data_IF_834905629829
#
_entry.id   IF_834905629829
#
_cell.length_a   1.000
_cell.length_b   1.000
_cell.length_c   1.000
_cell.angle_alpha   90.00
_cell.angle_beta   90.00
_cell.angle_gamma   90.00
#
_symmetry.space_group_name_H-M   'P 1'
#
loop_
_entity.id
_entity.type
_entity.pdbx_description
1 polymer ?
#
# COMPACT_ATOMS: atom_id res chain seq x y z
N UNK A 1 0.92 -29.11 -6.13
CA UNK A 1 0.28 -28.17 -4.98
C UNK A 1 -1.18 -28.39 -4.90
N UNK A 2 -1.58 -28.62 -3.76
CA UNK A 2 -2.76 -28.65 -3.62
C UNK A 2 -2.98 -27.33 -2.42
N UNK A 3 -4.37 -26.62 -3.31
CA UNK A 3 -5.05 -25.58 -2.80
C UNK A 3 -5.26 -25.61 -1.25
N UNK A 4 -5.56 -26.82 -0.66
CA UNK A 4 -5.34 -26.54 0.60
C UNK A 4 -4.63 -25.98 1.23
N UNK A 5 -3.14 -26.74 1.04
CA UNK A 5 -2.07 -25.90 1.48
C UNK A 5 -1.52 -24.78 1.67
N UNK A 6 -1.94 -24.35 0.46
CA UNK A 6 -1.89 -23.09 0.52
C UNK A 6 -2.75 -22.01 0.87
N UNK A 7 -3.92 -22.33 1.58
CA UNK A 7 -4.78 -21.61 1.77
C UNK A 7 -4.74 -22.04 3.59
N UNK A 8 -3.74 -22.61 4.23
CA UNK A 8 -3.01 -22.73 5.45
C UNK A 8 -2.32 -21.80 5.49
N UNK A 9 -1.24 -22.04 4.82
CA UNK A 9 -0.44 -20.44 5.04
C UNK A 9 -0.34 -19.63 5.04
N UNK A 10 -1.40 -19.27 4.07
CA UNK A 10 -2.04 -17.65 3.95
C UNK A 10 -2.61 -17.92 5.43
N UNK A 11 -3.49 -18.30 6.11
CA UNK A 11 -3.82 -17.98 6.93
C UNK A 11 -2.98 -17.79 8.76
N UNK A 12 -1.85 -18.62 8.67
CA UNK A 12 -0.85 -18.64 9.39
C UNK A 12 -0.12 -17.22 9.24
N UNK A 13 0.42 -17.20 8.01
CA UNK A 13 1.00 -15.99 7.98
C UNK A 13 -0.03 -14.48 8.33
N UNK A 14 -1.38 -14.27 8.18
CA UNK A 14 -1.97 -13.57 8.43
C UNK A 14 -2.86 -13.56 9.88
N UNK A 15 -2.51 -14.59 10.43
CA UNK A 15 -2.01 -14.79 12.00
C UNK A 15 -1.20 -13.94 12.67
N UNK A 16 0.01 -14.12 12.11
CA UNK A 16 0.90 -13.83 12.39
C UNK A 16 1.32 -12.30 11.94
N UNK A 17 1.03 -11.59 11.13
CA UNK A 17 1.24 -10.09 10.52
C UNK A 17 -0.43 -9.36 11.22
N UNK A 18 -1.37 -9.87 11.19
CA UNK A 18 -2.30 -9.19 12.03
C UNK A 18 -1.73 -8.06 12.98
N UNK A 19 -1.33 -8.48 14.27
CA UNK A 19 -0.98 -7.00 15.15
C UNK A 19 -0.53 -6.44 14.66
N UNK A 20 0.43 -5.91 13.58
CA UNK A 20 1.20 -5.17 12.81
C UNK A 20 0.26 -4.18 11.99
N UNK A 21 -0.70 -4.56 11.82
CA UNK A 21 -2.17 -3.48 11.19
C UNK A 21 -2.84 -2.90 11.64
N UNK A 22 -2.61 -2.80 13.07
CA UNK A 22 -3.47 -2.07 13.41
C UNK A 22 -3.31 -0.30 13.50
N UNK A 23 -4.76 0.58 14.08
CA UNK A 23 -4.42 1.98 14.08
C UNK A 23 -3.37 3.01 14.01
N UNK A 24 -2.98 2.55 15.24
CA UNK A 24 -1.88 3.33 16.05
C UNK A 24 -0.87 4.52 15.11
N UNK A 25 -0.94 3.56 13.37
CA UNK A 25 0.41 4.35 12.87
C UNK A 25 -0.69 5.50 11.50
N UNK A 26 -1.62 5.90 12.27
CA UNK A 26 -2.98 6.80 11.11
C UNK A 26 -2.38 7.95 10.98
N UNK A 27 -0.85 8.66 12.45
CA UNK A 27 -1.02 9.86 12.06
C UNK A 27 -0.45 10.81 11.31
N UNK A 28 0.52 10.18 10.80
CA UNK A 28 1.61 10.45 9.32
C UNK A 28 1.19 10.97 8.37
N UNK A 29 0.01 11.08 8.15
CA UNK A 29 -0.66 10.74 6.68
C UNK A 29 -1.41 12.59 6.46
N UNK A 30 -1.79 13.23 7.11
CA UNK A 30 -1.97 14.02 7.58
C UNK A 30 -1.31 15.39 7.00
N UNK A 31 0.19 14.94 7.73
CA UNK A 31 0.83 16.52 7.18
C UNK A 31 1.39 16.27 5.96
N UNK A 32 1.44 15.46 4.77
CA UNK A 32 1.52 15.29 3.53
C UNK A 32 0.41 16.29 3.09
N UNK A 33 -0.15 15.98 3.36
CA UNK A 33 -1.80 16.60 2.77
C UNK A 33 -1.69 17.95 2.77
N UNK A 34 -1.35 18.31 4.60
CA UNK A 34 -1.67 20.07 4.55
C UNK A 34 0.00 20.69 3.84
N UNK A 35 1.21 20.21 3.68
CA UNK A 35 2.28 20.73 2.71
C UNK A 35 1.67 21.16 1.41
N UNK A 36 0.77 19.84 0.80
CA UNK A 36 0.38 19.87 -0.28
C UNK A 36 -0.21 21.53 -0.93
N UNK A 37 -1.54 21.14 0.62
CA UNK A 37 -2.70 22.61 0.59
C UNK A 37 -1.98 23.80 0.07
N UNK A 38 -0.84 23.77 1.27
CA UNK A 38 -0.52 25.22 1.00
C UNK A 38 0.55 26.09 0.31
N UNK A 39 0.74 25.06 -0.69
CA UNK A 39 1.36 25.21 -2.30
C UNK A 39 0.31 26.47 -2.93
N UNK A 40 -1.05 26.31 -2.64
CA UNK A 40 -2.46 27.06 -3.65
C UNK A 40 -2.59 25.97 -4.94
N UNK A 41 -1.96 24.82 -4.57
CA UNK A 41 -2.32 23.77 -6.46
C UNK A 41 -1.71 22.74 -5.86
N UNK A 42 -1.64 21.16 -6.53
CA UNK A 42 -1.55 20.14 -6.20
C UNK A 42 -2.27 19.13 -7.07
N UNK A 43 -1.45 17.99 -7.44
CA UNK A 43 -2.14 17.02 -7.80
C UNK A 43 -2.23 16.07 -6.87
N UNK A 44 -3.94 15.22 -6.71
CA UNK A 44 -4.67 15.04 -5.34
C UNK A 44 -3.56 13.35 -5.80
N UNK A 45 -3.27 12.95 -6.95
CA UNK A 45 -3.21 11.35 -7.13
C UNK A 45 -1.80 11.60 -6.67
N UNK A 46 -0.83 12.56 -7.40
CA UNK A 46 0.83 12.36 -7.49
C UNK A 46 0.80 12.81 -6.27
N UNK A 47 0.67 13.71 -5.38
CA UNK A 47 1.22 14.88 -4.05
C UNK A 47 0.77 14.21 -2.90
N UNK A 48 -0.31 13.47 -2.65
CA UNK A 48 -0.61 12.77 -1.64
C UNK A 48 -1.20 11.22 -1.83
N UNK A 49 -1.88 11.54 -3.19
CA UNK A 49 -2.80 9.64 -2.73
C UNK A 49 -1.59 8.65 -3.17
N UNK A 50 -0.52 8.86 -3.87
CA UNK A 50 0.63 7.81 -4.29
C UNK A 50 1.80 7.63 -3.78
N UNK A 51 1.92 8.51 -3.51
CA UNK A 51 3.24 8.05 -1.76
C UNK A 51 2.71 7.81 -0.63
N UNK A 52 1.33 8.30 -0.11
CA UNK A 52 0.36 8.24 0.74
C UNK A 52 0.95 6.23 1.36
N UNK A 53 0.25 5.83 0.77
CA UNK A 53 0.41 4.38 0.89
C UNK A 53 1.99 3.85 0.84
N UNK A 54 2.84 3.99 0.01
CA UNK A 54 3.91 3.28 0.46
C UNK A 54 5.01 3.64 1.56
N UNK A 55 4.83 5.35 1.96
CA UNK A 55 5.02 5.53 3.19
C UNK A 55 4.59 4.55 4.39
N UNK A 56 3.01 4.66 4.83
CA UNK A 56 2.62 3.97 5.50
C UNK A 56 3.39 2.47 5.46
N UNK A 57 3.07 2.23 4.27
CA UNK A 57 4.05 0.33 4.38
C UNK A 57 5.67 0.58 4.85
N UNK A 58 5.82 1.58 4.50
CA UNK A 58 7.39 1.55 5.14
C UNK A 58 7.26 1.80 6.54
N UNK A 59 6.57 2.67 7.01
CA UNK A 59 6.50 2.53 8.20
C UNK A 59 6.01 1.58 9.50
N UNK A 60 4.58 0.47 9.03
CA UNK A 60 4.51 -0.68 9.32
C UNK A 60 5.60 -1.56 8.55
N UNK A 61 6.74 -1.48 8.47
CA UNK A 61 7.41 -2.03 8.12
C UNK A 61 8.92 -2.39 8.68
N UNK A 62 8.46 -0.70 9.61
CA UNK A 62 9.66 -0.36 10.24
C UNK A 62 10.90 0.08 9.85
N UNK A 63 10.91 0.81 8.15
CA UNK A 63 11.98 1.12 7.58
C UNK A 63 12.67 2.46 8.09
N UNK A 64 13.49 2.69 8.05
CA UNK A 64 14.33 3.66 8.83
C UNK A 64 13.87 5.16 7.92
N UNK A 65 13.95 6.18 8.53
CA UNK A 65 13.61 7.61 7.35
C UNK A 65 14.87 7.86 6.71
N UNK A 66 16.21 7.50 6.86
CA UNK A 66 17.49 7.49 6.08
C UNK A 66 16.93 6.22 4.90
N UNK A 67 16.10 5.76 4.68
CA UNK A 67 15.75 5.16 3.25
C UNK A 67 14.45 5.00 3.10
N UNK A 68 14.03 5.79 3.49
CA UNK A 68 12.13 6.37 3.38
C UNK A 68 12.05 7.01 1.65
N UNK A 69 13.12 7.56 1.24
CA UNK A 69 12.90 8.29 0.07
C UNK A 69 13.31 7.05 -0.88
N UNK A 70 14.06 6.14 -1.43
CA UNK A 70 14.35 4.97 -2.02
C UNK A 70 13.27 4.13 -1.55
N UNK A 71 12.84 3.85 -0.68
CA UNK A 71 11.80 2.60 -0.50
C UNK A 71 10.68 3.34 -1.24
N UNK A 72 10.11 4.15 -0.99
CA UNK A 72 8.94 5.63 -1.70
C UNK A 72 9.14 4.74 -3.32
N UNK A 73 10.49 5.21 -4.28
CA UNK A 73 10.87 5.75 -5.40
C UNK A 73 10.70 3.72 -5.37
N UNK A 74 11.23 2.66 -4.79
CA UNK A 74 11.25 1.65 -5.57
C UNK A 74 9.89 0.48 -5.66
N UNK A 75 9.33 1.18 -4.31
CA UNK A 75 7.74 0.31 -4.02
C UNK A 75 6.17 1.21 -4.75
N UNK A 76 7.11 1.92 -5.52
CA UNK A 76 6.07 3.04 -6.26
C UNK A 76 6.13 2.20 -7.74
N UNK A 77 7.86 1.76 -7.74
CA UNK A 77 7.98 1.35 -8.89
C UNK A 77 7.51 -0.29 -9.11
N UNK A 78 7.51 -0.62 -8.10
CA UNK A 78 7.34 -2.16 -7.90
C UNK A 78 5.21 -2.22 -8.17
N UNK A 79 4.75 -1.30 -7.43
CA UNK A 79 3.40 -1.09 -7.75
C UNK A 79 2.81 -1.54 -8.76
N UNK A 80 3.84 -1.29 -9.76
CA UNK A 80 3.02 -1.16 -11.06
C UNK A 80 2.87 -2.42 -11.94
N UNK A 81 4.17 -3.42 -11.29
CA UNK A 81 4.24 -5.22 -11.66
C UNK A 81 2.20 -5.41 -11.18
N UNK A 82 1.97 -5.01 -10.07
CA UNK A 82 0.73 -5.37 -9.15
C UNK A 82 -0.46 -4.91 -10.67
N UNK A 83 -0.32 -3.87 -11.03
CA UNK A 83 -1.01 -3.10 -11.72
C UNK A 83 -1.04 -3.94 -13.42
N UNK A 84 0.08 -5.04 -13.49
CA UNK A 84 -0.14 -5.54 -14.87
C UNK A 84 -0.16 -4.69 -16.00
N UNK A 85 0.66 -3.49 -15.35
CA UNK A 85 1.26 -1.96 -16.33
C UNK A 85 2.81 -2.30 -16.79
N UNK A 86 3.44 -3.14 -16.66
CA UNK A 86 5.03 -3.24 -16.26
C UNK A 86 5.86 -2.85 -17.67
N UNK A 87 5.55 -1.65 -18.16
CA UNK A 87 6.82 -0.69 -19.13
C UNK A 87 8.00 -0.65 -18.56
N UNK A 88 8.38 -1.33 -19.20
CA UNK A 88 10.19 -1.00 -18.42
C UNK A 88 10.84 -2.15 -17.55
N UNK A 89 10.91 -3.65 -17.85
CA UNK A 89 11.13 -5.04 -17.18
C UNK A 89 12.69 -4.20 -16.89
N UNK A 90 13.44 -3.54 -17.01
CA UNK A 90 14.45 -3.28 -16.25
C UNK A 90 14.69 -2.37 -15.39
N UNK A 91 13.84 -1.45 -15.23
CA UNK A 91 13.27 -0.52 -13.84
C UNK A 91 12.78 -1.40 -12.73
N UNK A 92 12.19 -2.08 -13.24
CA UNK A 92 11.09 -3.31 -11.72
C UNK A 92 12.08 -4.08 -11.63
N UNK A 93 13.12 -4.73 -12.54
CA UNK A 93 14.25 -5.52 -11.32
C UNK A 93 14.71 -5.11 -10.61
N UNK A 94 15.88 -3.57 -11.36
CA UNK A 94 16.68 -2.56 -10.37
C UNK A 94 15.95 -2.44 -9.19
N UNK A 95 14.48 -2.08 -9.07
CA UNK A 95 13.62 -1.41 -7.92
C UNK A 95 13.41 -2.65 -7.05
N UNK A 96 13.15 -4.14 -7.66
CA UNK A 96 13.33 -5.64 -7.06
C UNK A 96 14.98 -5.81 -6.40
N UNK A 97 16.04 -5.38 -6.91
CA UNK A 97 17.22 -5.95 -6.25
C UNK A 97 17.36 -4.76 -5.31
N UNK A 98 16.93 -3.43 -4.83
CA UNK A 98 17.04 -2.47 -4.02
C UNK A 98 16.20 -2.78 -3.26
N UNK A 99 14.89 -3.44 -3.32
CA UNK A 99 14.09 -3.58 -2.20
C UNK A 99 14.65 -4.37 -1.51
N UNK A 100 15.48 -5.90 -2.51
CA UNK A 100 15.85 -7.39 -1.77
C UNK A 100 16.97 -6.58 -0.85
N UNK A 101 18.28 -6.21 -1.06
CA UNK A 101 19.06 -5.63 -0.06
C UNK A 101 18.77 -5.02 0.76
N UNK A 102 17.33 -4.06 0.68
CA UNK A 102 16.99 -3.42 2.40
C UNK A 102 16.74 -4.47 3.26
N UNK A 103 15.93 -5.24 2.85
CA UNK A 103 14.55 -6.47 3.41
C UNK A 103 15.77 -7.53 3.82
N UNK A 104 17.11 -7.77 3.23
CA UNK A 104 17.96 -8.91 3.58
C UNK A 104 18.72 -8.08 4.76
N UNK A 105 19.06 -6.97 5.12
CA UNK A 105 20.02 -6.20 5.89
C UNK A 105 18.97 -6.10 7.13
N UNK A 106 17.19 -5.34 6.80
CA UNK A 106 16.61 -5.26 8.13
C UNK A 106 15.79 -6.47 8.42
N UNK A 107 15.81 -7.58 7.87
CA UNK A 107 15.23 -9.33 8.33
C UNK A 107 16.59 -9.64 9.41
N UNK A 108 18.22 -9.24 8.90
CA UNK A 108 19.26 -9.73 9.61
C UNK A 108 19.08 -9.05 11.19
N UNK A 109 19.04 -7.56 11.05
CA UNK A 109 19.00 -6.85 11.48
C UNK A 109 17.72 -7.52 12.94
N UNK A 110 16.46 -7.30 12.52
CA UNK A 110 15.40 -7.74 12.98
C UNK A 110 15.28 -9.43 13.90
N UNK A 111 16.37 -9.81 13.40
CA UNK A 111 16.63 -11.18 14.45
C UNK A 111 17.37 -11.04 15.34
N UNK A 112 18.49 -9.91 15.30
CA UNK A 112 18.75 -9.82 16.92
C UNK A 112 18.68 -8.92 17.20
N UNK A 113 17.88 -7.83 17.40
CA UNK A 113 17.24 -6.59 18.03
C UNK A 113 15.60 -6.36 17.15
N UNK A 114 14.69 -6.90 17.85
CA UNK A 114 13.04 -7.10 17.87
C UNK A 114 12.66 -5.79 17.92
N UNK A 115 11.92 -5.24 16.64
CA UNK A 115 11.39 -4.08 17.31
C UNK A 115 9.29 -4.00 17.40
N UNK A 116 8.91 -3.09 17.33
CA UNK A 116 7.42 -2.85 17.18
C UNK A 116 7.53 -2.61 15.23
N UNK A 117 7.46 -3.44 14.58
CA UNK A 117 6.97 -3.72 13.33
C UNK A 117 6.63 -4.84 12.82
N UNK A 118 6.25 -5.01 11.67
CA UNK A 118 5.74 -6.06 10.69
C UNK A 118 6.86 -7.45 10.55
N UNK A 119 7.89 -6.54 10.12
CA UNK A 119 9.80 -7.56 10.27
C UNK A 119 9.33 -8.01 11.26
N UNK A 120 9.61 -7.35 12.08
CA UNK A 120 10.12 -8.43 13.57
C UNK A 120 9.00 -9.24 13.91
N UNK A 121 7.79 -9.10 13.55
CA UNK A 121 6.75 -9.79 13.79
C UNK A 121 6.80 -11.09 12.64
N UNK A 122 7.16 -10.95 11.80
CA UNK A 122 7.20 -12.26 10.82
C UNK A 122 8.79 -12.90 11.10
N UNK A 123 9.65 -12.24 10.81
CA UNK A 123 11.62 -12.85 11.27
C UNK A 123 10.97 -13.61 11.73
N UNK A 124 10.52 -14.24 12.70
CA UNK A 124 10.82 -15.25 13.52
C UNK A 124 10.14 -16.70 12.87
N UNK A 125 9.20 -16.60 12.41
CA UNK A 125 8.04 -17.45 11.51
C UNK A 125 7.74 -17.48 10.23
N UNK A 126 8.28 -16.34 9.50
CA UNK A 126 7.99 -16.44 8.29
C UNK A 126 9.19 -17.23 6.90
N UNK A 127 10.17 -17.53 7.90
CA UNK A 127 11.30 -18.46 7.35
C UNK A 127 11.32 -19.62 6.54
N UNK A 128 10.50 -20.26 8.04
CA UNK A 128 9.66 -22.01 8.04
C UNK A 128 8.77 -22.37 7.12
N UNK A 129 7.82 -20.96 6.59
CA UNK A 129 6.32 -21.10 5.81
C UNK A 129 6.82 -20.75 4.57
N UNK A 130 7.40 -19.22 4.20
CA UNK A 130 7.94 -19.00 2.66
C UNK A 130 8.46 -19.71 1.98
N UNK A 131 9.89 -20.80 3.18
CA UNK A 131 10.46 -21.73 2.30
C UNK A 131 9.39 -23.28 2.17
N UNK A 132 8.79 -23.70 2.59
CA UNK A 132 7.73 -25.00 2.48
C UNK A 132 6.60 -24.20 1.84
N UNK A 133 6.45 -23.05 1.23
CA UNK A 133 5.30 -23.27 0.41
C UNK A 133 5.27 -21.61 0.02
N UNK A 134 4.71 -22.05 -1.66
CA UNK A 134 3.82 -20.91 -2.24
C UNK A 134 2.54 -20.53 -2.15
N UNK A 135 2.93 -18.77 -2.32
CA UNK A 135 1.41 -18.46 -1.44
C UNK A 135 0.53 -18.35 -2.46
N UNK A 136 -0.94 -18.97 -2.39
CA UNK A 136 -1.86 -19.52 -3.55
C UNK A 136 -2.25 -17.83 -4.06
N UNK A 137 -2.59 -17.02 -3.49
CA UNK A 137 -2.73 -15.70 -3.34
C UNK A 137 -2.75 -15.16 -5.08
N UNK A 138 -1.62 -15.63 -5.59
CA UNK A 138 -0.90 -14.99 -6.52
C UNK A 138 -2.12 -16.18 -7.82
N UNK A 139 -2.52 -17.30 -7.56
CA UNK A 139 -2.80 -17.94 -8.06
C UNK A 139 -4.45 -17.89 -8.35
N UNK A 140 -5.31 -17.40 -7.85
CA UNK A 140 -6.76 -17.32 -7.43
C UNK A 140 -7.04 -15.62 -7.35
N UNK A 141 -7.87 -15.18 -8.64
CA UNK A 141 -8.54 -14.00 -8.64
C UNK A 141 -9.72 -14.05 -9.56
N UNK A 142 -10.88 -13.19 -8.76
CA UNK A 142 -11.63 -13.15 -9.71
C UNK A 142 -12.00 -11.33 -9.77
N UNK A 143 -12.36 -11.08 -10.96
CA UNK A 143 -12.37 -9.56 -11.50
C UNK A 143 -13.42 -8.81 -11.15
N UNK A 144 -13.51 -7.97 -10.96
CA UNK A 144 -15.05 -7.10 -11.03
C UNK A 144 -15.03 -6.05 -11.80
N UNK A 145 -15.78 -5.77 -12.68
CA UNK A 145 -15.31 -4.38 -13.62
C UNK A 145 -16.41 -3.50 -13.38
N UNK A 146 -16.63 -3.13 -12.00
CA UNK A 146 -17.42 -2.37 -11.32
C UNK A 146 -17.39 -2.42 -9.84
N UNK A 147 -17.67 -1.64 -9.07
CA UNK A 147 -17.98 -1.23 -7.67
C UNK A 147 -19.46 -2.61 -7.51
N UNK A 148 -18.91 -3.84 -6.88
CA UNK A 148 -19.93 -4.89 -6.51
C UNK A 148 -20.15 -5.19 -5.20
N UNK A 149 -21.17 -5.13 -5.14
CA UNK A 149 -21.43 -6.12 -3.50
C UNK A 149 -21.81 -6.97 -3.29
N UNK A 150 -21.72 -7.75 -2.37
CA UNK A 150 -21.80 -9.52 -2.08
C UNK A 150 -22.79 -9.31 -0.55
N UNK A 151 -23.55 -9.58 -0.16
CA UNK A 151 -24.33 -10.07 1.02
C UNK A 151 -24.67 -8.66 1.66
N UNK A 152 -24.40 -7.38 0.77
CA UNK A 152 -24.95 -5.93 1.19
C UNK A 152 -23.37 -5.41 1.44
N UNK A 153 -22.38 -5.53 1.57
CA UNK A 153 -21.14 -5.27 1.34
C UNK A 153 -20.46 -5.01 0.51
N UNK A 154 -19.76 -3.88 0.05
CA UNK A 154 -18.71 -4.01 -1.30
C UNK A 154 -17.10 -4.80 -1.01
N UNK A 155 -16.88 -5.34 -2.29
CA UNK A 155 -15.90 -6.77 -2.17
C UNK A 155 -14.88 -5.84 -2.37
N UNK A 156 -14.43 -4.71 -2.31
CA UNK A 156 -13.16 -3.31 -2.54
C UNK A 156 -11.73 -4.09 -1.75
N UNK A 157 -11.86 -4.38 -0.75
CA UNK A 157 -11.39 -5.41 -0.34
C UNK A 157 -11.34 -6.81 0.00
N UNK A 158 -11.69 -7.52 -0.48
CA UNK A 158 -12.00 -9.42 -0.74
C UNK A 158 -12.88 -9.45 0.76
N UNK A 159 -13.87 -10.60 0.61
CA UNK A 159 -14.50 -11.00 1.38
C UNK A 159 -13.72 -11.90 2.51
N UNK A 160 -14.04 -12.35 3.59
CA UNK A 160 -13.76 -13.45 4.55
C UNK A 160 -12.59 -13.59 4.70
N UNK A 161 -12.01 -15.05 4.63
CA UNK A 161 -10.40 -15.64 4.94
C UNK A 161 -9.29 -14.72 4.22
N UNK A 162 -9.77 -13.90 3.04
CA UNK A 162 -8.92 -13.01 2.16
C UNK A 162 -8.74 -11.56 2.71
N UNK A 163 -9.92 -11.43 3.73
CA UNK A 163 -10.21 -9.46 3.76
C UNK A 163 -8.89 -9.16 3.75
N UNK A 164 -8.68 -7.99 2.83
CA UNK A 164 -6.88 -7.28 2.95
C UNK A 164 -6.63 -6.96 4.10
N UNK A 165 -5.72 -7.34 5.02
CA UNK A 165 -5.06 -6.85 6.31
C UNK A 165 -4.67 -5.81 5.92
N UNK A 166 -4.34 -4.83 4.86
CA UNK A 166 -4.16 -3.83 4.60
C UNK A 166 -5.69 -2.85 4.76
N UNK A 167 -6.22 -3.40 5.21
CA UNK A 167 -7.99 -2.07 4.84
C UNK A 167 -8.02 -0.90 5.56
N UNK A 168 -7.67 -1.53 7.07
CA UNK A 168 -7.30 -0.20 8.26
C UNK A 168 -6.86 0.43 7.86
N UNK A 169 -5.48 0.52 7.14
CA UNK A 169 -4.79 1.79 6.89
C UNK A 169 -5.07 1.99 5.98
N UNK A 170 -5.08 1.77 4.72
CA UNK A 170 -5.99 1.87 3.67
C UNK A 170 -6.96 3.37 3.71
N UNK A 171 -8.10 2.63 4.17
CA UNK A 171 -9.26 3.63 4.87
C UNK A 171 -8.58 4.64 5.48
N UNK A 172 -7.95 4.63 6.59
CA UNK A 172 -7.29 5.96 6.87
C UNK A 172 -6.49 7.02 6.13
N UNK A 173 -5.67 6.42 5.37
CA UNK A 173 -4.96 7.55 4.27
C UNK A 173 -5.91 7.43 3.19
N UNK A 174 -6.80 6.98 2.59
CA UNK A 174 -7.87 7.52 1.79
C UNK A 174 -8.98 8.50 2.33
N UNK A 175 -8.75 8.28 3.94
CA UNK A 175 -9.64 9.42 4.44
C UNK A 175 -9.08 10.83 4.82
N UNK A 176 -7.68 10.69 4.72
CA UNK A 176 -7.04 11.41 5.17
C UNK A 176 -6.98 12.60 4.08
N UNK A 177 -6.44 11.63 2.57
CA UNK A 177 -6.26 12.81 1.67
C UNK A 177 -7.67 13.34 0.74
N UNK A 178 -8.83 12.89 1.64
CA UNK A 178 -10.17 13.43 0.98
C UNK A 178 -10.58 14.85 2.60
N UNK A 179 -10.37 14.15 3.43
CA UNK A 179 -10.98 14.80 4.56
C UNK A 179 -10.48 15.86 4.84
N UNK A 180 -8.51 16.20 4.62
CA UNK A 180 -7.99 16.96 4.96
C UNK A 180 -8.47 18.45 3.92
N UNK A 181 -8.14 18.43 2.56
CA UNK A 181 -8.56 19.48 1.84
C UNK A 181 -10.24 19.88 2.04
N UNK A 182 -10.92 19.09 2.20
CA UNK A 182 -12.30 19.58 2.74
C UNK A 182 -12.50 20.17 3.70
N UNK A 183 -12.07 19.51 5.11
CA UNK A 183 -11.73 20.84 5.99
C UNK A 183 -10.87 22.02 6.07
N UNK A 184 -9.58 22.00 5.59
CA UNK A 184 -8.80 23.04 5.89
C UNK A 184 -8.86 24.05 4.25
N UNK A 185 -9.25 23.14 3.32
CA UNK A 185 -9.06 24.24 2.06
C UNK A 185 -10.58 24.64 1.41
N UNK A 186 -11.66 24.41 2.64
CA UNK A 186 -13.15 23.99 1.61
C UNK A 186 -13.22 25.23 0.45
N UNK A 187 -13.76 24.77 -0.42
CA UNK A 187 -13.75 24.95 -1.47
C UNK A 187 -12.89 24.49 -2.90
N UNK A 188 -12.31 23.56 -2.38
CA UNK A 188 -10.96 23.25 -3.40
C UNK A 188 -11.52 22.54 -4.64
N UNK A 189 -11.50 22.49 -5.62
CA UNK A 189 -11.98 22.20 -7.10
C UNK A 189 -10.85 21.56 -8.42
N UNK A 190 -11.38 20.36 -8.61
CA UNK A 190 -10.45 19.37 -9.96
C UNK A 190 -10.63 20.82 -10.92
N UNK A 191 -9.12 21.14 -11.28
CA UNK A 191 -9.39 21.95 -12.23
C UNK A 191 -9.27 21.38 -14.02
N UNK A 192 -9.01 19.93 -13.96
CA UNK A 192 -9.56 19.16 -15.16
C UNK A 192 -10.02 17.94 -14.93
N UNK A 193 -10.58 17.11 -16.28
CA UNK A 193 -11.17 15.91 -15.91
C UNK A 193 -10.06 14.94 -15.36
N UNK A 194 -10.39 14.12 -14.65
CA UNK A 194 -9.80 12.87 -13.98
C UNK A 194 -8.90 12.15 -14.96
N UNK A 195 -7.47 11.64 -15.27
CA UNK A 195 -7.49 10.92 -16.15
C UNK A 195 -7.18 9.31 -15.57
N UNK A 196 -7.68 8.54 -16.13
CA UNK A 196 -8.05 6.89 -15.26
C UNK A 196 -6.38 6.29 -15.85
N UNK A 197 -5.64 5.88 -15.30
CA UNK A 197 -4.32 4.74 -15.31
C UNK A 197 -4.90 3.71 -16.66
N UNK A 198 -4.11 3.18 -17.01
CA UNK A 198 -4.10 1.97 -17.92
C UNK A 198 -3.61 1.23 -17.65
N UNK A 199 -4.29 0.12 -16.65
CA UNK A 199 -4.08 -0.94 -15.85
C UNK A 199 -5.04 -2.01 -15.66
N UNK A 200 -4.57 -3.50 -16.07
CA UNK A 200 -5.71 -4.64 -16.03
C UNK A 200 -6.14 -4.97 -14.54
N UNK A 201 -5.45 -5.06 -13.47
CA UNK A 201 -6.22 -5.29 -12.43
C UNK A 201 -6.43 -4.22 -10.98
N UNK A 202 -5.49 -3.18 -10.90
CA UNK A 202 -5.86 -2.46 -10.04
C UNK A 202 -6.30 -0.83 -10.59
N UNK A 203 -7.48 -0.62 -10.34
CA UNK A 203 -7.90 0.67 -10.70
C UNK A 203 -7.39 2.01 -10.24
N UNK A 204 -7.30 2.97 -10.79
CA UNK A 204 -6.79 4.46 -10.49
C UNK A 204 -6.40 5.23 -11.36
N UNK A 205 -6.72 6.81 -10.74
CA UNK A 205 -6.40 8.38 -11.43
C UNK A 205 -4.85 7.74 -11.51
N UNK A 206 -4.75 8.79 -12.65
CA UNK A 206 -3.51 9.16 -13.07
C UNK A 206 -2.84 9.99 -12.83
N UNK A 207 -3.67 10.52 -12.61
CA UNK A 207 -3.71 12.66 -11.96
C UNK A 207 -4.82 12.82 -11.78
N UNK A 208 -4.45 14.11 -10.62
CA UNK A 208 -6.10 14.77 -10.60
C UNK A 208 -5.66 16.23 -10.26
N UNK A 209 -5.13 17.13 -11.00
CA UNK A 209 -5.08 18.68 -10.55
C UNK A 209 -5.84 19.18 -9.76
N UNK A 210 -5.82 19.82 -8.69
CA UNK A 210 -6.74 20.50 -7.86
C UNK A 210 -6.28 21.72 -7.73
N UNK A 211 -7.25 22.86 -7.94
CA UNK A 211 -7.08 23.94 -7.47
C UNK A 211 -7.53 24.26 -5.71
N UNK A 212 -6.14 24.49 -5.11
CA UNK A 212 -7.02 24.95 -3.66
C UNK A 212 -7.58 25.77 -3.16
N UNK A 213 -8.91 25.76 -2.59
CA UNK A 213 -9.66 26.64 -2.36
C UNK A 213 -8.77 27.80 -0.94
N UNK A 214 -9.38 28.86 -1.32
CA UNK A 214 -8.47 30.04 -0.36
C UNK A 214 -10.07 30.10 0.44
N UNK A 215 -9.45 30.22 2.18
CA UNK A 215 -10.44 30.34 3.21
C UNK A 215 -10.51 32.52 3.02
#
# INVERSE_FOLDING_TARGET
MDLLDGLRVDARLRKVARPAFVPRMVRRDRELVEQALARGGFDLVRVPARPLPVRGVAHLLGIPESDHVRSVRSGTTIGAVLAWSARHPGRIRHAGAELDVLFDRLFAERRTLPREDVLSCLAPAAVEEALRYGSSAQTTGRWAHRDTEGAGEHLSFSPCARYCSGAPPARSEGGAALQVPAEQAPGSVPVAAPRRRRMLTVRGLSDLPVKVGVC
#
